data_IF_154202474586
#
_entry.id   IF_154202474586
#
_cell.length_a   1.000
_cell.length_b   1.000
_cell.length_c   1.000
_cell.angle_alpha   90.00
_cell.angle_beta   90.00
_cell.angle_gamma   90.00
#
_symmetry.space_group_name_H-M   'P 1'
#
loop_
_entity.id
_entity.type
_entity.pdbx_description
1 polymer ?
#
# COMPACT_ATOMS: atom_id res chain seq x y z
N UNK A 1 2.30 -13.10 10.12
CA UNK A 1 3.59 -12.36 9.72
C UNK A 1 4.69 -12.86 10.23
N UNK A 2 5.11 -13.05 11.44
CA UNK A 2 6.35 -14.03 12.12
C UNK A 2 6.97 -14.76 11.75
N UNK A 3 6.54 -15.43 10.81
CA UNK A 3 7.60 -16.56 10.38
C UNK A 3 8.70 -15.56 8.99
N UNK A 4 8.01 -14.50 8.23
CA UNK A 4 8.14 -14.32 7.25
C UNK A 4 9.22 -13.22 8.14
N UNK A 5 8.62 -12.48 9.02
CA UNK A 5 9.68 -11.12 9.84
C UNK A 5 10.84 -11.92 10.30
N UNK A 6 11.20 -13.27 10.76
CA UNK A 6 12.35 -13.92 11.56
C UNK A 6 12.75 -14.24 10.02
N UNK A 7 12.06 -14.95 9.10
CA UNK A 7 12.90 -15.18 7.59
C UNK A 7 13.70 -13.47 7.03
N UNK A 8 12.86 -12.57 6.84
CA UNK A 8 13.58 -11.03 6.87
C UNK A 8 15.12 -10.53 7.76
N UNK A 9 14.94 -11.12 8.45
CA UNK A 9 16.11 -10.57 10.29
C UNK A 9 17.10 -11.88 9.55
N UNK A 10 16.95 -13.10 9.21
CA UNK A 10 18.05 -14.06 8.78
C UNK A 10 18.20 -13.96 7.50
N UNK A 11 17.68 -13.49 6.62
CA UNK A 11 18.08 -12.62 4.79
C UNK A 11 19.29 -12.02 5.06
N UNK A 12 18.76 -10.84 5.72
CA UNK A 12 19.94 -9.81 6.30
C UNK A 12 20.68 -9.69 6.81
N UNK A 13 21.01 -10.78 8.13
CA UNK A 13 21.92 -11.09 8.65
C UNK A 13 23.03 -11.90 7.86
N UNK A 14 22.44 -12.64 7.05
CA UNK A 14 23.47 -13.50 6.57
C UNK A 14 23.78 -12.58 4.95
N UNK A 15 23.40 -11.63 4.61
CA UNK A 15 23.53 -11.62 3.45
C UNK A 15 22.74 -11.61 2.02
N UNK A 16 21.71 -12.49 2.15
CA UNK A 16 21.35 -13.30 1.42
C UNK A 16 20.48 -12.52 0.89
N UNK A 17 20.65 -12.28 -1.04
CA UNK A 17 19.90 -11.44 -1.37
C UNK A 17 19.77 -11.62 -2.66
N UNK A 18 18.66 -11.78 -3.37
CA UNK A 18 17.44 -11.98 -4.87
C UNK A 18 17.48 -10.72 -5.69
N UNK A 19 17.51 -11.27 -6.86
CA UNK A 19 17.44 -10.23 -7.92
C UNK A 19 16.39 -10.32 -8.94
N UNK A 20 15.73 -11.12 -8.42
CA UNK A 20 14.51 -11.92 -8.71
C UNK A 20 13.36 -11.03 -8.06
N UNK A 21 12.34 -10.28 -8.49
CA UNK A 21 11.08 -10.00 -8.22
C UNK A 21 9.57 -11.12 -7.92
N UNK A 22 9.20 -11.54 -6.98
CA UNK A 22 8.13 -11.97 -7.40
C UNK A 22 7.38 -11.83 -8.10
N UNK A 23 6.50 -12.30 -9.01
CA UNK A 23 5.44 -12.21 -9.34
C UNK A 23 4.41 -11.66 -9.22
N UNK A 24 4.25 -11.63 -7.70
CA UNK A 24 2.91 -11.28 -7.35
C UNK A 24 3.34 -9.66 -6.35
N UNK A 25 4.45 -9.04 -6.36
CA UNK A 25 4.94 -7.87 -6.40
C UNK A 25 5.02 -7.12 -7.57
N UNK A 26 5.63 -7.71 -8.80
CA UNK A 26 5.38 -7.72 -10.21
C UNK A 26 3.89 -6.86 -10.89
N UNK A 27 2.85 -8.07 -10.29
CA UNK A 27 1.38 -7.21 -10.76
C UNK A 27 0.95 -6.22 -9.68
N UNK A 28 1.45 -5.61 -8.78
CA UNK A 28 1.66 -4.57 -7.80
C UNK A 28 1.87 -3.20 -8.57
N UNK A 29 3.39 -3.72 -8.59
CA UNK A 29 4.40 -2.96 -9.91
C UNK A 29 4.04 -2.42 -10.93
N UNK A 30 2.74 -3.21 -11.67
CA UNK A 30 2.78 -2.66 -13.08
C UNK A 30 1.36 -1.84 -12.93
N UNK A 31 1.37 -1.02 -13.67
CA UNK A 31 0.06 0.08 -14.13
C UNK A 31 -0.55 -1.11 -15.28
N UNK A 32 -1.73 -1.27 -14.75
CA UNK A 32 -2.76 -1.92 -15.78
C UNK A 32 -3.39 -0.99 -16.55
N UNK A 33 -3.32 -1.49 -17.59
CA UNK A 33 -4.05 -0.49 -19.07
C UNK A 33 -5.01 1.25 -18.94
N UNK A 34 -4.89 1.25 -17.73
CA UNK A 34 -5.19 3.30 -17.61
C UNK A 34 -4.62 4.05 -17.61
N UNK A 35 -4.78 5.27 -18.60
CA UNK A 35 -3.66 6.28 -19.08
C UNK A 35 -3.39 7.10 -18.08
N UNK A 36 -4.55 6.83 -17.27
CA UNK A 36 -4.32 8.30 -16.42
C UNK A 36 -3.91 8.02 -14.77
N UNK A 37 -3.15 9.11 -14.31
CA UNK A 37 -2.30 8.85 -13.04
C UNK A 37 -3.41 8.92 -11.61
N UNK A 38 -2.75 9.05 -10.86
CA UNK A 38 -3.08 8.74 -9.41
C UNK A 38 -3.79 10.62 -9.06
N UNK A 39 -3.24 11.79 -9.94
CA UNK A 39 -3.90 12.71 -9.34
C UNK A 39 -5.44 12.84 -10.39
N UNK A 40 -4.78 12.82 -11.83
CA UNK A 40 -6.20 12.55 -12.45
C UNK A 40 -7.48 11.71 -11.92
N UNK A 41 -6.93 10.79 -11.06
CA UNK A 41 -8.10 9.53 -10.74
C UNK A 41 -8.89 10.08 -9.63
N UNK A 42 -8.10 10.57 -8.51
CA UNK A 42 -8.25 11.52 -7.37
C UNK A 42 -9.21 12.52 -7.48
N UNK A 43 -9.07 13.23 -9.25
CA UNK A 43 -9.98 14.60 -9.16
C UNK A 43 -11.17 14.36 -10.09
N UNK A 44 -11.38 13.24 -10.39
CA UNK A 44 -12.08 12.43 -11.65
C UNK A 44 -13.25 12.12 -10.25
N UNK A 45 -12.76 11.48 -9.10
CA UNK A 45 -13.74 11.09 -8.16
C UNK A 45 -13.79 12.40 -7.00
N UNK A 46 -13.48 13.33 -7.35
CA UNK A 46 -13.79 14.19 -6.47
C UNK A 46 -13.22 14.64 -5.04
N UNK A 47 -11.54 13.97 -5.04
CA UNK A 47 -11.00 14.23 -4.24
C UNK A 47 -9.30 14.94 -4.42
N UNK A 48 -9.32 15.74 -5.05
CA UNK A 48 -8.53 17.17 -5.88
C UNK A 48 -7.86 17.44 -4.30
N UNK A 49 -8.53 17.95 -3.38
CA UNK A 49 -7.81 17.75 -1.92
C UNK A 49 -6.58 17.17 -1.05
N UNK A 50 -6.65 15.51 -2.13
CA UNK A 50 -5.66 14.67 -1.59
C UNK A 50 -4.85 14.88 -2.22
N UNK A 51 -4.46 15.15 -3.84
CA UNK A 51 -3.47 14.96 -4.31
C UNK A 51 -2.14 14.87 -3.91
N UNK A 52 -2.15 16.07 -3.46
CA UNK A 52 -0.38 16.70 -2.76
C UNK A 52 -0.33 15.33 -1.55
N UNK A 53 -0.88 15.21 -0.94
CA UNK A 53 -0.45 14.04 0.14
C UNK A 53 -0.97 12.73 -0.27
N UNK A 54 -1.27 12.67 -1.39
CA UNK A 54 -1.82 11.16 -2.05
C UNK A 54 -0.04 10.70 -2.79
N UNK A 55 0.30 12.12 -3.67
CA UNK A 55 1.25 11.68 -4.50
C UNK A 55 2.93 11.39 -3.35
N UNK A 56 3.03 12.24 -2.39
CA UNK A 56 3.49 12.05 -1.13
C UNK A 56 3.88 10.51 -0.63
N UNK A 57 2.36 10.00 0.24
CA UNK A 57 2.49 8.82 0.30
C UNK A 57 2.56 7.59 -0.58
N UNK A 58 2.34 7.86 -2.32
CA UNK A 58 2.82 7.04 -2.71
C UNK A 58 4.16 6.63 -3.25
N UNK A 59 4.94 7.96 -3.20
CA UNK A 59 6.19 7.74 -3.12
C UNK A 59 6.99 6.92 -2.04
N UNK A 60 6.26 7.32 -0.93
CA UNK A 60 7.05 6.57 0.67
C UNK A 60 6.75 4.59 0.09
N UNK A 61 5.86 4.71 -0.36
CA UNK A 61 5.49 3.17 -0.42
C UNK A 61 6.70 2.77 -1.92
N UNK A 62 6.43 3.11 -2.74
CA UNK A 62 7.56 3.18 -3.86
C UNK A 62 9.17 2.75 -3.28
N UNK A 63 9.33 4.06 -2.47
CA UNK A 63 10.69 3.70 -1.56
C UNK A 63 11.03 2.77 -0.95
N UNK A 64 9.83 2.34 -0.34
CA UNK A 64 9.91 1.07 0.72
C UNK A 64 10.13 -0.51 -0.09
N UNK A 65 9.43 -0.25 -1.09
CA UNK A 65 9.21 -1.61 -2.40
C UNK A 65 10.83 -1.48 -2.39
N UNK A 66 11.20 -0.30 -3.10
CA UNK A 66 12.69 -0.34 -3.80
C UNK A 66 14.01 -0.53 -2.64
N UNK A 67 13.65 -0.47 -1.58
CA UNK A 67 14.97 -0.66 -0.33
C UNK A 67 14.59 -1.84 0.16
N UNK A 68 13.59 -2.69 -0.30
CA UNK A 68 13.44 -4.29 0.47
C UNK A 68 13.34 -5.15 -0.58
N UNK A 69 13.30 -4.99 -1.88
CA UNK A 69 13.31 -5.57 -3.18
C UNK A 69 14.15 -6.69 -3.36
N UNK A 70 15.57 -6.45 -2.69
CA UNK A 70 16.72 -7.79 -2.92
C UNK A 70 15.99 -8.92 -1.80
N UNK A 71 15.22 -8.59 -1.16
CA UNK A 71 14.82 -9.66 0.04
C UNK A 71 13.71 -10.61 -0.60
N UNK A 72 13.41 -11.97 -0.63
CA UNK A 72 12.58 -12.53 -0.55
C UNK A 72 11.34 -12.33 -0.02
N UNK A 73 11.65 -12.50 1.50
CA UNK A 73 10.85 -12.50 2.77
C UNK A 73 10.38 -11.22 2.99
N UNK A 74 10.93 -10.01 2.58
CA UNK A 74 10.23 -8.64 2.59
C UNK A 74 9.42 -8.24 1.54
N UNK A 75 9.63 -8.99 0.10
CA UNK A 75 8.53 -9.07 -1.23
C UNK A 75 7.54 -9.48 -0.80
N UNK A 76 7.54 -10.68 0.06
CA UNK A 76 6.24 -11.13 0.54
C UNK A 76 5.41 -10.68 1.33
N UNK A 77 6.17 -9.95 2.47
CA UNK A 77 5.08 -9.12 3.97
C UNK A 77 4.59 -7.74 2.93
N UNK A 78 5.71 -7.01 2.15
CA UNK A 78 4.96 -6.42 1.17
C UNK A 78 4.03 -6.51 0.31
N UNK A 79 3.94 -7.34 -0.59
CA UNK A 79 2.90 -8.24 -1.13
C UNK A 79 1.40 -8.45 -0.55
N UNK A 80 2.15 -9.23 0.54
CA UNK A 80 0.79 -9.70 1.67
C UNK A 80 0.10 -8.16 2.04
N UNK A 81 0.66 -7.03 2.47
CA UNK A 81 -0.09 -6.21 2.76
C UNK A 81 -0.65 -5.16 1.47
N UNK A 82 0.11 -5.31 0.15
CA UNK A 82 -0.94 -4.34 -0.86
C UNK A 82 -2.25 -5.76 -0.85
N UNK A 83 -2.32 -6.63 -0.57
CA UNK A 83 -2.88 -7.37 -1.33
C UNK A 83 -4.41 -7.47 -0.09
N UNK A 84 -3.81 -6.72 1.23
CA UNK A 84 -4.56 -6.53 2.60
C UNK A 84 -5.59 -5.40 2.47
N UNK A 85 -4.52 -4.49 2.08
CA UNK A 85 -5.12 -2.81 1.91
C UNK A 85 -5.99 -3.34 0.65
N UNK A 86 -5.76 -3.47 -0.20
CA UNK A 86 -6.97 -3.80 -1.78
C UNK A 86 -8.18 -4.19 -1.11
N UNK A 87 -7.88 -5.20 -0.53
CA UNK A 87 -9.41 -6.35 -0.10
C UNK A 87 -10.28 -5.04 0.96
N UNK A 88 -9.43 -5.13 2.11
CA UNK A 88 -10.08 -3.81 3.04
C UNK A 88 -10.70 -2.55 2.20
N UNK A 89 -10.22 -2.11 1.40
CA UNK A 89 -10.63 -0.74 0.66
C UNK A 89 -11.95 -1.19 -0.13
N UNK A 90 -11.43 -2.27 -0.95
CA UNK A 90 -12.88 -2.63 -1.64
C UNK A 90 -14.19 -3.01 -1.06
N UNK A 91 -14.08 -4.08 0.19
CA UNK A 91 -15.21 -4.29 0.69
C UNK A 91 -15.40 -3.16 1.75
N UNK A 92 -14.75 -2.23 2.96
CA UNK A 92 -14.85 -1.64 3.57
C UNK A 92 -15.43 -0.30 3.78
N UNK A 93 -13.99 0.62 2.53
CA UNK A 93 -13.69 1.85 2.60
C UNK A 93 -14.47 2.37 0.96
N UNK A 94 -14.70 1.87 -0.10
CA UNK A 94 -14.75 2.28 -1.39
C UNK A 94 -16.13 2.76 -1.37
N UNK A 95 -17.35 2.46 -0.90
CA UNK A 95 -18.42 2.32 -0.88
C UNK A 95 -18.84 3.52 0.11
N UNK A 96 -18.20 3.43 0.87
CA UNK A 96 -18.53 4.73 2.01
C UNK A 96 -17.50 6.07 1.67
N UNK A 97 -16.91 5.84 0.66
CA UNK A 97 -16.35 7.36 -0.16
C UNK A 97 -17.13 8.34 -0.85
N UNK A 98 -18.07 7.43 -1.43
CA UNK A 98 -19.03 8.66 -2.54
C UNK A 98 -19.72 9.56 -1.72
N UNK A 99 -19.51 10.56 -2.66
CA UNK A 99 -19.82 11.90 -1.60
C UNK A 99 -19.29 12.58 -0.62
N UNK A 100 -18.33 12.00 -0.10
CA UNK A 100 -17.23 12.84 0.80
C UNK A 100 -16.29 13.81 0.33
N UNK A 101 -16.84 14.72 0.78
CA UNK A 101 -15.83 16.01 0.53
C UNK A 101 -14.69 16.57 1.41
N UNK A 102 -14.66 15.88 2.86
CA UNK A 102 -13.91 16.49 3.68
C UNK A 102 -12.74 15.48 3.72
N UNK A 103 -11.39 16.13 4.02
CA UNK A 103 -10.14 15.03 4.45
C UNK A 103 -10.37 14.17 5.79
N UNK A 104 -11.11 15.27 6.50
CA UNK A 104 -10.94 14.59 8.02
C UNK A 104 -11.99 13.00 7.99
N UNK A 105 -12.84 13.12 6.88
CA UNK A 105 -13.89 11.96 6.77
C UNK A 105 -12.89 11.08 6.77
N UNK A 106 -12.09 10.84 5.24
CA UNK A 106 -11.30 10.11 4.71
C UNK A 106 -9.96 9.26 5.60
N UNK A 107 -9.74 10.01 6.25
CA UNK A 107 -8.52 10.15 7.76
C UNK A 107 -9.34 9.23 8.52
N UNK A 108 -10.72 9.55 9.09
CA UNK A 108 -11.01 8.61 10.11
C UNK A 108 -11.83 7.45 9.38
N UNK A 109 -12.21 7.16 7.89
CA UNK A 109 -12.37 5.50 7.22
C UNK A 109 -11.00 4.86 7.36
N UNK A 110 -9.65 5.74 7.19
CA UNK A 110 -8.60 4.86 6.85
C UNK A 110 -8.02 4.41 8.00
N UNK A 111 -8.35 5.03 9.18
CA UNK A 111 -8.04 4.75 10.77
C UNK A 111 -8.87 4.16 11.42
N UNK A 112 -10.70 3.93 10.60
CA UNK A 112 -11.35 3.01 11.46
C UNK A 112 -11.21 1.83 10.63
N UNK A 113 -11.11 1.62 9.68
CA UNK A 113 -11.65 0.50 8.55
C UNK A 113 -9.99 -0.41 8.27
N UNK A 114 -8.74 0.50 8.08
CA UNK A 114 -7.28 0.30 7.12
C UNK A 114 -6.62 -0.13 8.19
N UNK A 115 -6.29 1.41 8.70
CA UNK A 115 -5.03 1.26 9.86
C UNK A 115 -5.07 0.12 10.80
N UNK A 116 -6.02 0.42 11.64
CA UNK A 116 -6.23 -0.55 13.13
C UNK A 116 -6.66 -2.32 12.72
N UNK A 117 -7.00 -2.23 11.17
CA UNK A 117 -6.69 -4.09 10.90
C UNK A 117 -5.62 -4.61 10.96
N UNK A 118 -5.07 -3.28 9.84
CA UNK A 118 -3.52 -4.34 9.23
C UNK A 118 -2.81 -3.76 10.43
N UNK A 119 -2.65 -2.71 11.66
CA UNK A 119 -1.96 -2.91 12.91
C UNK A 119 -1.48 -3.96 14.00
N UNK A 120 -3.21 -4.70 13.75
CA UNK A 120 -3.43 -5.90 13.99
C UNK A 120 -2.65 -6.95 13.69
N UNK A 121 -2.44 -7.20 12.95
CA UNK A 121 -1.85 -8.69 12.13
C UNK A 121 0.02 -8.22 11.89
N UNK A 122 0.37 -6.82 12.07
CA UNK A 122 1.79 -6.45 11.39
C UNK A 122 3.04 -7.52 12.02
N UNK A 123 2.42 -7.95 13.44
CA UNK A 123 3.73 -8.39 13.97
C UNK A 123 4.92 -8.21 14.45
N UNK A 124 6.02 -8.32 14.35
CA UNK A 124 7.10 -7.76 15.16
C UNK A 124 7.73 -6.29 14.09
N UNK A 125 6.86 -6.11 13.15
CA UNK A 125 7.21 -4.81 11.96
C UNK A 125 8.45 -4.28 11.97
N UNK A 126 9.02 -6.08 11.31
CA UNK A 126 10.95 -5.78 10.75
C UNK A 126 10.97 -4.86 9.80
N UNK A 127 9.93 -4.28 8.76
CA UNK A 127 10.21 -3.32 7.62
C UNK A 127 9.96 -1.91 8.03
N UNK A 128 9.47 -1.71 9.46
CA UNK A 128 9.30 -0.41 9.78
C UNK A 128 7.95 0.55 9.59
N UNK A 129 6.41 -0.32 9.33
CA UNK A 129 5.48 0.37 8.22
C UNK A 129 4.59 0.41 9.66
N UNK A 130 4.61 1.96 9.43
CA UNK A 130 3.54 2.63 10.39
C UNK A 130 2.53 3.20 9.36
N UNK A 131 1.06 3.95 10.08
CA UNK A 131 -0.26 4.28 9.01
C UNK A 131 0.37 5.35 7.93
N UNK A 132 1.81 5.84 8.06
CA UNK A 132 2.08 6.82 6.62
C UNK A 132 2.01 5.78 5.61
N UNK A 133 3.14 4.44 5.78
CA UNK A 133 2.90 3.41 4.90
C UNK A 133 1.59 2.58 4.45
N UNK A 134 1.19 2.59 5.72
CA UNK A 134 -0.61 1.61 5.06
C UNK A 134 -1.25 2.59 4.18
N UNK A 135 -1.42 3.96 4.52
CA UNK A 135 -2.02 4.86 4.19
C UNK A 135 -1.70 5.13 2.14
N UNK A 136 -0.19 5.26 2.35
CA UNK A 136 0.54 5.21 1.10
C UNK A 136 0.33 4.06 0.34
N UNK A 137 -0.12 2.65 0.73
CA UNK A 137 -0.30 1.95 -0.06
C UNK A 137 -1.90 1.76 -0.86
N UNK A 138 -2.93 2.59 -0.15
CA UNK A 138 -4.52 3.24 -1.34
C UNK A 138 -3.92 3.82 -2.33
N UNK A 139 -2.77 4.70 -1.68
CA UNK A 139 -2.22 5.92 -3.06
C UNK A 139 -1.62 5.20 -3.88
N UNK A 140 -0.30 4.19 -3.54
CA UNK A 140 0.01 3.06 -4.29
C UNK A 140 -0.21 2.57 -5.35
N UNK A 141 -1.63 1.73 -4.77
CA UNK A 141 -2.66 0.83 -5.68
C UNK A 141 -3.23 1.39 -6.61
N UNK A 142 -3.66 2.55 -6.56
CA UNK A 142 -4.77 3.39 -7.08
C UNK A 142 -4.12 4.57 -8.27
N UNK A 143 -2.89 4.59 -7.84
CA UNK A 143 -1.79 5.28 -9.15
C UNK A 143 -1.51 3.77 -9.87
N UNK A 144 -0.71 2.48 -9.90
CA UNK A 144 -1.14 1.41 -10.35
C UNK A 144 -2.32 0.90 -10.66
N UNK A 145 -3.12 1.39 -10.56
CA UNK A 145 -4.96 0.78 -11.30
C UNK A 145 -5.61 -0.31 -11.15
N UNK A 146 -5.16 -0.92 -9.33
CA UNK A 146 -5.11 -1.28 -8.49
C UNK A 146 -7.27 -1.07 -7.91
N UNK A 147 -6.71 -0.43 -7.18
CA UNK A 147 -7.94 0.36 -6.88
C UNK A 147 -8.58 1.47 -7.96
N UNK A 148 -9.72 1.89 -7.63
CA UNK A 148 -10.60 2.53 -8.08
C UNK A 148 -11.66 3.70 -7.07
N UNK A 149 -11.43 4.55 -7.14
CA UNK A 149 -12.46 5.55 -5.89
C UNK A 149 -13.91 6.00 -6.87
N UNK A 150 -14.36 5.60 -7.39
CA UNK A 150 -15.82 5.69 -8.23
C UNK A 150 -15.98 4.34 -8.83
#
# INVERSE_FOLDING_TARGET
>A
MDLLSQKYVEEKTNQEVTYLIIDELNHYNNKKYDIRDLAEKLEDAGFGYLIEVGEELKEEVSKLIIRNQHYKSAQKIITYLLAEVESIFNANIKSKLLGVREEAVVRLLFRTHLEKEIQAHLGDNVLEIFNRQINGMVYFLTGNCHLEWK
#
